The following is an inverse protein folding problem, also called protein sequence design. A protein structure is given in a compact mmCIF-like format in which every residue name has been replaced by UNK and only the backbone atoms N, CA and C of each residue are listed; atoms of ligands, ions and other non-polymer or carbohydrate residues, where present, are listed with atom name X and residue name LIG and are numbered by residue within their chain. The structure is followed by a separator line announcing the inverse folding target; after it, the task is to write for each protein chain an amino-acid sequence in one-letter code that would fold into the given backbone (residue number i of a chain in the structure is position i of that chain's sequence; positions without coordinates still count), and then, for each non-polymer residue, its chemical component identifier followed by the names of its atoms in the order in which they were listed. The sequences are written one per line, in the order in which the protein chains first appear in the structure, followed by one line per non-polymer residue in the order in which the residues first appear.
data_IF_027424018057
#
_entry.id   IF_027424018057
#
_cell.length_a   1.000
_cell.length_b   1.000
_cell.length_c   1.000
_cell.angle_alpha   90.00
_cell.angle_beta   90.00
_cell.angle_gamma   90.00
#
_symmetry.space_group_name_H-M   'P 1'
#
loop_
_entity.id
_entity.type
_entity.pdbx_description
1 polymer ?
#
# COMPACT_ATOMS: atom_id res chain seq x y z
N UNK A 1 -95.27 1.69 27.75
CA UNK A 1 -96.11 2.48 28.72
C UNK A 1 -95.64 2.24 29.83
N UNK A 2 -94.58 3.15 30.72
CA UNK A 2 -94.82 3.09 32.15
C UNK A 2 -93.53 2.02 32.79
N UNK A 3 -92.58 2.42 33.21
CA UNK A 3 -91.78 3.45 33.85
C UNK A 3 -91.24 3.26 34.92
N UNK A 4 -89.82 3.78 35.47
CA UNK A 4 -89.42 3.79 36.90
C UNK A 4 -87.72 4.06 36.88
N UNK A 5 -87.68 5.53 37.17
CA UNK A 5 -86.55 5.94 37.58
C UNK A 5 -85.73 6.07 38.97
N UNK A 6 -84.50 5.72 39.08
CA UNK A 6 -83.99 5.90 40.39
C UNK A 6 -82.44 6.71 39.74
N UNK A 7 -82.80 7.69 39.63
CA UNK A 7 -81.63 8.96 41.28
C UNK A 7 -80.42 8.98 40.92
N UNK A 8 -79.86 10.25 40.46
CA UNK A 8 -78.95 11.01 41.15
C UNK A 8 -77.90 10.44 41.90
N UNK A 9 -76.65 10.16 42.01
CA UNK A 9 -75.33 11.40 42.66
C UNK A 9 -74.73 11.73 41.31
N UNK A 10 -74.99 13.60 41.50
CA UNK A 10 -73.64 14.15 40.80
C UNK A 10 -72.83 14.39 42.27
N UNK A 11 -72.04 14.03 42.03
CA UNK A 11 -70.91 14.40 42.79
C UNK A 11 -69.56 15.41 41.55
N UNK A 12 -69.72 17.04 41.61
CA UNK A 12 -69.11 17.45 40.51
C UNK A 12 -67.98 17.85 40.48
N UNK A 13 -66.99 17.76 39.47
CA UNK A 13 -66.84 18.82 38.88
C UNK A 13 -65.32 19.39 39.29
N UNK A 14 -63.70 19.09 38.61
CA UNK A 14 -63.08 19.90 37.75
C UNK A 14 -62.24 19.69 37.47
N UNK A 15 -61.54 19.82 36.19
CA UNK A 15 -61.96 21.05 35.28
C UNK A 15 -60.21 20.96 34.65
N UNK A 16 -60.59 21.13 33.39
CA UNK A 16 -61.05 21.52 31.64
C UNK A 16 -60.19 20.65 30.93
N UNK A 17 -60.82 20.71 29.80
CA UNK A 17 -60.67 20.83 28.03
C UNK A 17 -59.69 20.18 27.57
N UNK A 18 -59.43 19.48 26.95
CA UNK A 18 -59.99 19.20 25.24
C UNK A 18 -58.20 20.32 25.04
N UNK A 19 -57.37 19.32 23.75
CA UNK A 19 -57.94 19.32 22.51
C UNK A 19 -56.93 17.64 21.67
N UNK A 20 -57.81 17.20 21.23
CA UNK A 20 -57.25 16.93 19.61
C UNK A 20 -56.62 17.13 18.97
N UNK A 21 -56.06 16.71 18.18
CA UNK A 21 -55.86 16.38 16.80
C UNK A 21 -54.23 16.75 16.34
N UNK A 22 -53.90 15.70 15.57
CA UNK A 22 -52.97 15.87 14.09
C UNK A 22 -51.99 15.83 14.45
N UNK A 23 -50.97 14.91 14.77
CA UNK A 23 -49.28 14.97 13.99
C UNK A 23 -48.63 13.46 14.07
N UNK A 24 -49.73 12.83 12.93
CA UNK A 24 -49.29 11.18 12.88
C UNK A 24 -48.96 10.75 11.42
N UNK A 25 -48.37 11.89 10.75
CA UNK A 25 -48.17 11.43 9.27
C UNK A 25 -46.91 12.16 8.83
N UNK A 26 -46.02 12.35 9.12
CA UNK A 26 -45.02 12.34 8.16
C UNK A 26 -43.81 11.60 8.61
N UNK A 27 -42.69 11.17 7.92
CA UNK A 27 -40.94 10.78 8.50
C UNK A 27 -41.15 9.36 7.76
N UNK A 28 -41.98 8.66 7.32
CA UNK A 28 -41.37 7.28 6.20
C UNK A 28 -40.83 7.43 5.06
N UNK A 29 -39.51 8.40 4.98
CA UNK A 29 -39.08 8.53 3.53
C UNK A 29 -37.43 8.91 4.04
N UNK A 30 -36.79 8.54 3.37
CA UNK A 30 -35.54 8.24 2.90
C UNK A 30 -34.34 8.03 3.83
N UNK A 31 -33.72 6.72 3.93
CA UNK A 31 -32.51 6.30 4.22
C UNK A 31 -32.00 5.41 3.59
N UNK A 32 -31.85 5.00 2.12
CA UNK A 32 -31.11 4.07 1.66
C UNK A 32 -29.98 4.66 0.43
N UNK A 33 -29.88 5.99 0.43
CA UNK A 33 -28.44 5.83 -0.08
C UNK A 33 -27.60 6.61 0.47
N UNK A 34 -27.26 5.96 1.26
CA UNK A 34 -25.86 6.34 2.07
C UNK A 34 -24.72 5.80 1.32
N UNK A 35 -23.73 6.56 0.18
CA UNK A 35 -22.60 6.90 -0.36
C UNK A 35 -22.00 5.84 -0.72
N UNK A 36 -22.46 4.90 -1.58
CA UNK A 36 -21.90 3.60 -2.39
C UNK A 36 -20.73 4.06 -3.31
N UNK A 37 -19.96 5.56 -3.27
CA UNK A 37 -19.07 6.32 -3.12
C UNK A 37 -17.67 5.92 -2.36
N UNK A 38 -17.00 4.33 -2.94
CA UNK A 38 -15.96 4.50 -2.57
C UNK A 38 -15.11 5.28 -3.80
N UNK A 39 -14.53 6.13 -3.02
CA UNK A 39 -13.63 6.85 -4.03
C UNK A 39 -12.77 6.00 -4.54
N UNK A 40 -12.40 5.75 -5.68
CA UNK A 40 -11.59 4.30 -6.30
C UNK A 40 -10.17 5.64 -6.54
N UNK A 41 -9.53 5.78 -5.40
CA UNK A 41 -8.49 6.11 -4.69
C UNK A 41 -7.50 5.38 -3.98
N UNK A 42 -7.65 4.31 -4.27
CA UNK A 42 -6.99 2.95 -4.07
C UNK A 42 -5.65 2.81 -4.86
N UNK A 43 -5.27 3.65 -6.14
CA UNK A 43 -4.73 3.96 -7.16
C UNK A 43 -3.53 4.08 -6.56
N UNK A 44 -2.47 3.40 -6.71
CA UNK A 44 -0.74 3.18 -6.89
C UNK A 44 -0.16 4.04 -5.76
N UNK A 45 -0.63 4.33 -4.50
CA UNK A 45 0.36 4.51 -3.37
C UNK A 45 0.35 3.13 -2.35
N UNK A 46 1.48 2.87 -1.89
CA UNK A 46 1.58 2.00 -0.44
C UNK A 46 1.12 2.17 0.55
N UNK A 47 1.11 1.24 1.20
CA UNK A 47 -0.44 1.23 2.45
C UNK A 47 0.74 2.53 3.27
N UNK A 48 -0.12 3.29 3.92
CA UNK A 48 0.49 4.16 4.57
C UNK A 48 1.76 3.70 6.17
N UNK A 49 0.75 2.22 6.00
CA UNK A 49 1.25 1.43 7.61
C UNK A 49 2.59 0.35 6.56
N UNK A 50 3.07 0.28 5.69
CA UNK A 50 3.81 -0.30 4.98
C UNK A 50 5.33 -0.54 5.09
N UNK A 51 5.79 -1.33 6.45
CA UNK A 51 7.19 -0.83 6.65
C UNK A 51 7.69 -2.00 5.90
N UNK A 52 9.09 -1.15 4.77
CA UNK A 52 9.57 -1.83 4.38
C UNK A 52 10.98 -2.53 5.02
N UNK A 53 11.89 -3.36 4.90
CA UNK A 53 12.87 -3.78 5.41
C UNK A 53 13.91 -2.59 5.30
N UNK A 54 15.41 -2.69 6.33
CA UNK A 54 15.97 -1.42 6.17
C UNK A 54 17.05 -1.13 4.60
N UNK A 55 17.32 0.01 4.13
CA UNK A 55 17.34 0.30 2.78
C UNK A 55 19.04 -0.77 2.77
N UNK A 56 19.45 -1.22 3.88
CA UNK A 56 20.74 -1.74 3.84
C UNK A 56 20.66 -3.43 3.25
N UNK A 57 19.71 -3.64 3.95
CA UNK A 57 18.82 -5.30 3.64
C UNK A 57 18.62 -5.49 2.08
N UNK A 58 17.72 -4.31 2.16
CA UNK A 58 17.51 -4.43 0.44
C UNK A 58 18.54 -4.38 -0.19
N UNK A 59 20.04 -3.20 -0.12
CA UNK A 59 20.61 -2.91 -1.31
C UNK A 59 21.58 -4.52 -1.11
N UNK A 60 21.69 -5.24 -0.24
CA UNK A 60 22.32 -6.44 -0.16
C UNK A 60 21.51 -7.55 -0.64
N UNK A 61 20.32 -7.63 -0.91
CA UNK A 61 18.98 -8.36 -1.49
C UNK A 61 19.03 -8.33 -3.01
N UNK A 62 19.14 -6.44 -3.03
CA UNK A 62 19.15 -6.01 -4.34
C UNK A 62 20.56 -7.05 -5.41
N UNK A 63 21.68 -6.83 -4.76
CA UNK A 63 22.98 -7.92 -5.43
C UNK A 63 22.83 -8.93 -5.34
N UNK A 64 22.04 -9.93 -4.36
CA UNK A 64 21.64 -11.05 -4.65
C UNK A 64 21.06 -11.25 -5.78
N UNK A 65 19.94 -10.63 -6.11
CA UNK A 65 18.63 -10.89 -7.23
C UNK A 65 19.78 -10.43 -8.51
N UNK A 66 20.91 -9.90 -8.12
CA UNK A 66 21.43 -9.27 -9.80
C UNK A 66 22.26 -10.18 -10.05
N UNK A 67 23.01 -10.69 -9.32
CA UNK A 67 24.12 -11.67 -9.08
C UNK A 67 23.29 -13.21 -9.50
N UNK A 68 22.33 -13.39 -9.16
CA UNK A 68 21.49 -15.05 -9.51
C UNK A 68 21.01 -15.18 -10.95
N UNK A 69 21.29 -14.16 -11.90
CA UNK A 69 21.13 -14.09 -13.02
C UNK A 69 22.64 -15.24 -13.77
N UNK A 70 22.67 -15.95 -14.91
CA UNK A 70 23.79 -16.05 -15.64
C UNK A 70 24.05 -14.60 -16.51
N UNK A 71 25.78 -14.73 -16.59
CA UNK A 71 26.09 -13.42 -17.16
C UNK A 71 25.48 -12.81 -18.58
N UNK A 72 25.19 -13.83 -19.30
CA UNK A 72 24.21 -13.25 -20.49
C UNK A 72 22.65 -12.85 -20.26
N UNK A 73 22.46 -13.32 -19.01
CA UNK A 73 21.19 -12.35 -18.66
C UNK A 73 20.92 -11.32 -17.47
N UNK A 74 22.01 -11.18 -16.86
CA UNK A 74 22.22 -9.97 -16.07
C UNK A 74 21.48 -8.92 -15.99
N UNK A 75 20.90 -8.63 -15.11
CA UNK A 75 20.17 -7.71 -15.55
C UNK A 75 20.45 -5.88 -15.28
N UNK A 76 21.99 -5.55 -14.71
CA UNK A 76 22.72 -4.68 -14.48
C UNK A 76 23.38 -4.19 -15.93
N UNK A 77 23.50 -5.53 -16.83
CA UNK A 77 24.28 -5.21 -18.48
C UNK A 77 23.39 -5.57 -19.66
N UNK A 78 21.78 -5.81 -19.32
CA UNK A 78 21.13 -5.80 -19.74
C UNK A 78 20.69 -4.46 -21.02
N UNK A 79 21.01 -4.61 -22.23
CA UNK A 79 20.79 -2.94 -22.98
C UNK A 79 19.51 -2.57 -22.81
N UNK A 80 18.44 -2.90 -22.89
CA UNK A 80 17.18 -2.84 -23.07
C UNK A 80 16.02 -2.94 -22.51
N UNK A 81 15.98 -3.95 -20.73
CA UNK A 81 15.86 -4.04 -19.60
C UNK A 81 14.55 -5.40 -20.30
N UNK A 82 14.87 -5.87 -21.40
CA UNK A 82 14.16 -7.41 -21.46
C UNK A 82 14.23 -8.21 -20.51
N UNK A 83 15.56 -8.47 -19.29
CA UNK A 83 15.69 -9.34 -18.50
C UNK A 83 15.48 -8.87 -17.30
N UNK A 84 14.48 -7.93 -17.15
CA UNK A 84 14.36 -7.01 -15.49
C UNK A 84 13.46 -7.80 -14.69
N UNK A 85 12.87 -9.00 -15.33
CA UNK A 85 11.57 -9.35 -14.72
C UNK A 85 12.12 -10.62 -14.18
N UNK A 86 13.20 -11.54 -14.60
CA UNK A 86 14.35 -12.33 -14.30
C UNK A 86 13.77 -12.54 -12.66
N UNK A 87 13.57 -13.61 -12.39
CA UNK A 87 13.94 -13.99 -10.23
C UNK A 87 13.36 -12.68 -9.47
N UNK A 88 12.42 -11.98 -10.42
CA UNK A 88 11.97 -11.43 -9.57
C UNK A 88 10.59 -11.86 -8.28
N UNK A 89 10.05 -11.48 -7.44
CA UNK A 89 9.23 -12.43 -6.85
C UNK A 89 9.09 -11.19 -5.61
N UNK A 90 8.07 -11.39 -4.73
CA UNK A 90 7.68 -10.63 -3.31
C UNK A 90 6.89 -9.34 -3.46
N UNK A 91 7.38 -8.35 -3.16
CA UNK A 91 6.37 -7.00 -3.02
C UNK A 91 7.21 -6.01 -3.83
N UNK A 92 8.70 -6.16 -3.39
CA UNK A 92 9.50 -5.55 -3.89
C UNK A 92 10.09 -5.86 -4.97
N UNK A 93 10.24 -4.85 -5.92
CA UNK A 93 10.66 -5.42 -7.77
C UNK A 93 12.08 -4.22 -7.34
N UNK A 94 13.19 -4.79 -7.90
CA UNK A 94 14.20 -4.07 -7.78
C UNK A 94 14.55 -3.97 -8.99
N UNK A 95 14.80 -2.50 -9.35
CA UNK A 95 15.30 -2.00 -10.84
C UNK A 95 17.00 -2.20 -10.64
N UNK A 96 17.39 -2.92 -12.12
CA UNK A 96 18.80 -2.52 -12.26
C UNK A 96 19.25 -1.29 -12.35
N UNK A 97 20.77 -0.74 -11.51
CA UNK A 97 21.68 0.49 -12.33
C UNK A 97 22.19 -0.02 -13.30
N UNK A 98 23.62 0.68 -13.57
CA UNK A 98 24.58 0.45 -14.11
C UNK A 98 25.79 0.22 -14.02
N UNK A 99 27.05 0.89 -14.62
CA UNK A 99 28.24 0.52 -14.37
C UNK A 99 28.77 1.83 -14.11
N UNK A 100 27.75 2.96 -14.35
CA UNK A 100 28.09 3.99 -14.81
C UNK A 100 27.80 4.83 -16.05
N UNK A 101 27.39 4.27 -16.90
CA UNK A 101 26.91 4.34 -17.78
C UNK A 101 25.62 4.92 -17.74
N UNK A 102 25.27 5.86 -19.03
CA UNK A 102 23.92 6.40 -19.00
C UNK A 102 22.81 4.86 -20.25
N UNK A 103 22.14 4.34 -19.47
CA UNK A 103 21.15 3.51 -20.21
C UNK A 103 19.91 3.89 -20.25
N UNK A 104 18.87 3.43 -21.20
CA UNK A 104 17.40 3.91 -21.09
C UNK A 104 17.01 2.16 -21.53
N UNK A 105 16.30 1.64 -20.78
CA UNK A 105 15.65 0.44 -20.47
C UNK A 105 14.30 0.85 -20.37
N UNK A 106 13.28 -0.29 -21.10
CA UNK A 106 11.87 -0.84 -20.72
C UNK A 106 11.55 -2.15 -19.68
N UNK A 107 11.21 -1.36 -19.16
CA UNK A 107 10.93 -2.70 -17.91
C UNK A 107 9.28 -2.80 -17.47
N UNK A 108 9.00 -3.98 -17.73
CA UNK A 108 7.22 -3.52 -17.19
C UNK A 108 6.78 -4.75 -15.83
N UNK A 109 6.40 -3.64 -15.07
CA UNK A 109 6.97 -3.93 -13.65
C UNK A 109 4.86 -4.63 -13.33
N UNK A 110 4.33 -5.77 -12.58
CA UNK A 110 3.15 -5.73 -12.22
C UNK A 110 2.93 -4.77 -11.58
N UNK A 111 1.50 -4.51 -10.90
CA UNK A 111 1.12 -3.35 -10.12
C UNK A 111 0.96 -3.49 -8.86
N UNK A 112 1.39 -3.02 -7.56
CA UNK A 112 1.43 -2.88 -6.71
C UNK A 112 2.47 -3.69 -6.36
N UNK A 113 3.90 -3.37 -6.58
CA UNK A 113 4.99 -3.55 -6.38
C UNK A 113 5.19 -2.11 -5.81
N UNK A 114 6.29 -2.45 -4.70
CA UNK A 114 6.92 -1.06 -4.05
C UNK A 114 8.35 -1.10 -4.78
N UNK A 115 9.23 -0.42 -5.30
CA UNK A 115 10.42 -0.19 -6.37
C UNK A 115 11.70 0.17 -5.48
N UNK A 116 12.43 -0.72 -5.28
CA UNK A 116 14.09 -0.57 -4.93
C UNK A 116 14.92 0.00 -5.98
N UNK A 117 15.28 0.98 -6.01
CA UNK A 117 16.45 1.40 -7.26
C UNK A 117 17.91 2.13 -6.58
N UNK A 118 18.78 1.29 -6.77
CA UNK A 118 20.36 1.68 -6.83
C UNK A 118 20.41 3.41 -7.04
N UNK A 119 20.64 4.62 -6.04
CA UNK A 119 20.80 5.52 -6.90
C UNK A 119 22.22 5.16 -7.29
N UNK A 120 23.29 4.59 -6.47
CA UNK A 120 24.59 4.54 -7.33
C UNK A 120 25.28 2.67 -6.31
N UNK A 121 25.62 1.54 -7.21
CA UNK A 121 26.00 0.80 -7.29
C UNK A 121 27.62 0.20 -7.55
N UNK A 122 28.30 -0.39 -6.78
CA UNK A 122 29.83 -0.63 -7.04
C UNK A 122 29.58 -1.98 -6.25
N UNK A 123 30.23 -3.25 -7.61
CA UNK A 123 30.69 -4.48 -7.48
C UNK A 123 32.57 -4.72 -7.53
N UNK A 124 32.94 -4.83 -6.21
CA UNK A 124 34.49 -5.47 -5.99
C UNK A 124 34.54 -7.09 -5.71
N UNK A 125 35.50 -7.53 -6.49
CA UNK A 125 35.76 -8.84 -6.46
C UNK A 125 37.44 -9.28 -6.55
N UNK A 126 37.74 -10.22 -5.92
CA UNK A 126 39.19 -10.21 -6.08
C UNK A 126 39.34 -12.20 -6.88
N UNK A 127 40.86 -12.14 -6.98
CA UNK A 127 40.51 -13.61 -7.57
C UNK A 127 40.64 -14.59 -6.04
N UNK A 128 40.90 -15.95 -6.38
CA UNK A 128 40.97 -17.06 -5.34
C UNK A 128 42.59 -16.86 -5.11
N UNK A 129 43.72 -16.26 -5.05
CA UNK A 129 44.81 -16.46 -4.62
C UNK A 129 45.24 -15.26 -3.78
N UNK A 130 44.48 -14.26 -3.98
CA UNK A 130 44.28 -12.79 -2.90
C UNK A 130 43.06 -12.10 -3.02
N UNK A 131 42.52 -11.48 -1.83
CA UNK A 131 42.75 -12.14 0.11
C UNK A 131 41.94 -12.28 0.10
N UNK A 132 41.42 -12.54 1.81
CA UNK A 132 40.76 -12.66 2.99
C UNK A 132 39.32 -11.70 2.22
N UNK A 133 38.23 -12.23 2.99
CA UNK A 133 36.76 -11.68 2.94
C UNK A 133 36.69 -10.16 3.45
N UNK A 134 37.81 -9.59 4.59
CA UNK A 134 38.27 -8.52 5.17
C UNK A 134 38.95 -7.90 4.39
N UNK A 135 39.69 -8.26 3.73
CA UNK A 135 40.74 -7.29 3.18
C UNK A 135 39.94 -6.92 1.88
N UNK A 136 38.89 -8.16 0.91
CA UNK A 136 38.41 -7.68 0.14
C UNK A 136 37.04 -6.68 0.61
N UNK A 137 36.30 -6.85 1.71
CA UNK A 137 35.70 -5.48 1.98
C UNK A 137 36.44 -4.09 2.27
N UNK A 138 37.83 -4.09 3.36
CA UNK A 138 38.08 -2.86 2.89
C UNK A 138 38.84 -2.20 1.63
N UNK A 139 38.86 -3.07 1.21
CA UNK A 139 39.44 -2.54 -0.55
C UNK A 139 38.35 -1.65 -1.44
N UNK A 140 37.11 -2.67 -1.04
CA UNK A 140 35.51 -2.17 -1.53
C UNK A 140 35.44 -0.82 -0.58
N UNK A 141 35.64 -0.38 0.15
CA UNK A 141 34.58 0.72 1.25
C UNK A 141 35.77 1.74 0.64
N UNK A 142 37.35 1.39 0.82
CA UNK A 142 38.06 2.96 0.03
C UNK A 142 37.46 3.59 -0.95
N UNK A 143 36.94 2.43 -2.54
CA UNK A 143 36.90 2.76 -3.47
C UNK A 143 35.13 3.84 -3.40
N UNK A 144 34.55 3.23 -2.28
CA UNK A 144 32.98 4.28 -2.33
C UNK A 144 33.79 5.45 -1.68
N UNK A 145 34.58 5.66 -0.81
CA UNK A 145 35.07 6.99 -0.54
C UNK A 145 35.38 8.08 -1.41
N UNK A 146 36.10 7.77 -2.26
CA UNK A 146 36.31 8.69 -3.31
C UNK A 146 35.78 8.80 -4.97
N UNK A 147 34.31 8.37 -4.88
CA UNK A 147 33.59 8.67 -5.71
C UNK A 147 32.62 10.03 -5.67
#
# INVERSE_FOLDING_TARGET
MFGSNEILFLTPGKRAEVKSRLWATRFLTLCCMAASFVPAFSWAGGRPDEKFPDARVLAGDWWNWALAAPPEQNPITDPDGRNCALGQHGKIWFLAGSFGETVTRTCRIPPGKALFIPLFNSLWWADAVTPTIEEVRAAANLDVGDS
#
